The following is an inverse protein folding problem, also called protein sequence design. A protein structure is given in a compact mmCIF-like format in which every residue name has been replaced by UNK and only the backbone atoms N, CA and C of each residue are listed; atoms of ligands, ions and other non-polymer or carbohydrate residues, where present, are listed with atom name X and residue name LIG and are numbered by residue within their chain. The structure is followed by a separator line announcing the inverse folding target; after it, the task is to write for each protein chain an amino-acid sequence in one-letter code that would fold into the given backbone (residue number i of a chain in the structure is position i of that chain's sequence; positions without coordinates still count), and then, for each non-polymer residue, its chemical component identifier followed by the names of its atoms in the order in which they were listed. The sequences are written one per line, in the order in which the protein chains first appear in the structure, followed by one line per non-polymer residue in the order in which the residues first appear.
data_IF_296501074710
#
_entry.id   IF_296501074710
#
_cell.length_a   1.000
_cell.length_b   1.000
_cell.length_c   1.000
_cell.angle_alpha   90.00
_cell.angle_beta   90.00
_cell.angle_gamma   90.00
#
_symmetry.space_group_name_H-M   'P 1'
#
loop_
_entity.id
_entity.type
_entity.pdbx_description
1 polymer ?
#
# COMPACT_ATOMS: atom_id res chain seq x y z
N UNK A 1 -14.50 -1.50 -25.31
CA UNK A 1 -14.65 -1.21 -23.80
C UNK A 1 -14.36 -2.52 -23.11
N UNK A 2 -14.43 -3.58 -23.09
CA UNK A 2 -14.62 -5.15 -22.74
C UNK A 2 -12.69 -5.31 -22.91
N UNK A 3 -12.31 -5.07 -24.44
CA UNK A 3 -11.18 -5.82 -24.66
C UNK A 3 -9.80 -4.81 -24.08
N UNK A 4 -10.23 -3.11 -23.78
CA UNK A 4 -9.35 -2.72 -22.71
C UNK A 4 -9.63 -3.42 -21.68
N UNK A 5 -10.52 -3.52 -20.92
CA UNK A 5 -10.82 -4.57 -19.62
C UNK A 5 -9.62 -5.53 -19.75
N UNK A 6 -9.87 -6.22 -20.68
CA UNK A 6 -9.15 -7.88 -20.61
C UNK A 6 -7.73 -7.53 -20.99
N UNK A 7 -7.37 -6.21 -21.43
CA UNK A 7 -5.69 -5.93 -21.93
C UNK A 7 -5.36 -5.38 -20.41
N UNK A 8 -6.28 -4.55 -19.63
CA UNK A 8 -5.56 -3.97 -18.42
C UNK A 8 -5.47 -5.86 -17.30
N UNK A 9 -6.58 -6.26 -17.47
CA UNK A 9 -6.16 -7.64 -16.72
C UNK A 9 -5.39 -8.68 -16.97
N UNK A 10 -5.11 -8.62 -18.31
CA UNK A 10 -3.83 -9.75 -18.65
C UNK A 10 -2.41 -8.75 -18.25
N UNK A 11 -2.43 -7.53 -18.21
CA UNK A 11 -0.76 -7.08 -18.34
C UNK A 11 -0.76 -7.20 -16.49
N UNK A 12 -2.04 -7.23 -15.93
CA UNK A 12 -1.94 -7.26 -14.60
C UNK A 12 -1.54 -8.67 -13.71
N UNK A 13 -1.61 -9.34 -14.92
CA UNK A 13 -1.75 -11.02 -14.75
C UNK A 13 -2.80 -11.69 -13.76
N UNK A 14 -3.92 -11.00 -14.06
CA UNK A 14 -5.17 -11.33 -12.97
C UNK A 14 -5.04 -10.70 -11.84
N UNK A 15 -3.91 -9.95 -11.53
CA UNK A 15 -4.29 -9.41 -10.06
C UNK A 15 -5.46 -8.07 -9.81
N UNK A 16 -5.81 -7.49 -11.11
CA UNK A 16 -6.26 -6.32 -10.69
C UNK A 16 -7.76 -7.06 -10.36
N UNK A 17 -8.82 -6.33 -9.47
CA UNK A 17 -10.03 -6.18 -9.39
C UNK A 17 -10.68 -5.53 -10.22
N UNK A 18 -11.71 -5.20 -10.21
CA UNK A 18 -12.63 -4.03 -10.69
C UNK A 18 -12.33 -2.41 -9.99
N UNK A 19 -11.75 -2.47 -9.07
CA UNK A 19 -11.27 -0.59 -8.65
C UNK A 19 -10.31 -0.41 -9.06
N UNK A 20 -9.11 -1.51 -9.51
CA UNK A 20 -8.05 -1.00 -9.67
C UNK A 20 -8.13 -1.30 -11.46
N UNK A 21 -8.61 -2.38 -12.00
CA UNK A 21 -9.37 -1.35 -13.73
C UNK A 21 -9.59 -0.31 -13.93
N UNK A 22 -10.37 -0.25 -13.06
CA UNK A 22 -11.21 1.33 -13.08
C UNK A 22 -10.51 2.92 -12.66
N UNK A 23 -9.73 2.32 -11.77
CA UNK A 23 -8.56 3.56 -11.84
C UNK A 23 -7.91 3.93 -12.97
N UNK A 24 -7.21 2.54 -13.57
CA UNK A 24 -6.42 2.61 -14.79
C UNK A 24 -6.84 3.44 -16.38
N UNK A 25 -8.19 3.09 -16.29
CA UNK A 25 -9.37 3.55 -17.45
C UNK A 25 -9.44 4.90 -17.20
N UNK A 26 -9.16 5.29 -15.98
CA UNK A 26 -9.68 6.77 -15.47
C UNK A 26 -8.34 7.83 -16.18
N UNK A 27 -7.35 7.65 -15.56
CA UNK A 27 -6.12 8.33 -15.95
C UNK A 27 -5.42 8.01 -17.37
N UNK A 28 -5.68 6.47 -17.90
CA UNK A 28 -4.25 6.22 -19.01
C UNK A 28 -4.99 5.88 -19.98
N UNK A 29 -6.48 5.84 -20.34
CA UNK A 29 -7.39 5.94 -21.41
C UNK A 29 -8.39 7.24 -21.67
N UNK A 30 -8.83 7.85 -20.43
CA UNK A 30 -9.42 9.12 -20.48
C UNK A 30 -11.09 8.52 -20.39
N UNK A 31 -11.08 7.26 -20.11
CA UNK A 31 -12.71 6.61 -20.39
C UNK A 31 -13.28 6.69 -19.18
N UNK A 32 -13.76 8.04 -19.00
CA UNK A 32 -15.25 7.63 -17.20
C UNK A 32 -16.59 6.34 -18.04
N UNK A 33 -15.93 5.41 -16.86
CA UNK A 33 -16.75 4.14 -16.60
C UNK A 33 -17.32 3.87 -15.26
N UNK A 34 -18.63 3.87 -15.18
CA UNK A 34 -18.80 3.32 -13.61
C UNK A 34 -18.14 2.52 -13.29
N UNK A 35 -17.97 2.10 -11.46
CA UNK A 35 -17.31 1.13 -11.30
C UNK A 35 -18.24 -0.04 -11.18
N UNK A 36 -19.49 -0.33 -11.15
CA UNK A 36 -20.64 -1.05 -11.28
C UNK A 36 -20.26 -1.21 -13.31
N UNK A 37 -20.39 -0.94 -14.41
CA UNK A 37 -20.09 -0.99 -15.37
C UNK A 37 -19.04 -1.94 -15.47
N UNK A 38 -17.92 -1.31 -14.99
CA UNK A 38 -16.58 -2.24 -15.27
C UNK A 38 -16.88 -3.33 -14.61
N UNK A 39 -17.30 -3.86 -13.39
CA UNK A 39 -17.82 -4.95 -12.58
C UNK A 39 -18.97 -5.98 -13.93
N UNK A 40 -19.75 -5.32 -14.27
CA UNK A 40 -20.47 -6.45 -15.12
C UNK A 40 -19.69 -6.72 -16.48
N UNK A 41 -19.04 -5.71 -16.70
CA UNK A 41 -17.84 -6.07 -17.77
C UNK A 41 -17.03 -7.30 -17.89
N UNK A 42 -16.20 -6.44 -16.54
CA UNK A 42 -15.47 -8.17 -16.23
C UNK A 42 -16.12 -9.49 -15.98
N UNK A 43 -17.65 -9.25 -15.66
CA UNK A 43 -17.76 -10.70 -14.98
C UNK A 43 -18.67 -11.44 -16.82
N UNK A 44 -19.20 -10.59 -17.35
CA UNK A 44 -19.07 -11.01 -18.86
C UNK A 44 -18.45 -11.69 -19.61
N UNK A 45 -17.20 -10.88 -19.79
CA UNK A 45 -15.77 -10.93 -20.32
C UNK A 45 -15.24 -12.61 -19.14
N UNK A 46 -15.99 -13.01 -18.04
CA UNK A 46 -15.46 -14.41 -17.32
C UNK A 46 -14.12 -14.02 -16.79
N UNK A 47 -13.71 -12.90 -16.64
CA UNK A 47 -12.16 -12.13 -15.92
C UNK A 47 -12.28 -12.66 -14.33
N UNK A 48 -11.83 -13.99 -13.85
CA UNK A 48 -11.56 -13.90 -12.53
C UNK A 48 -11.54 -12.72 -11.40
N UNK A 49 -12.06 -12.72 -10.81
CA UNK A 49 -12.26 -11.87 -9.39
C UNK A 49 -11.02 -11.88 -8.87
N UNK A 50 -10.18 -11.06 -8.30
CA UNK A 50 -9.07 -10.95 -7.14
C UNK A 50 -9.59 -11.88 -5.77
N UNK A 51 -9.31 -13.20 -5.88
CA UNK A 51 -9.98 -14.71 -4.94
C UNK A 51 -8.72 -14.42 -3.51
N UNK A 52 -8.86 -13.01 -2.89
CA UNK A 52 -7.86 -13.07 -1.86
C UNK A 52 -7.74 -14.65 -1.41
N UNK A 53 -6.54 -15.28 -1.33
CA UNK A 53 -6.22 -16.46 -0.87
C UNK A 53 -6.72 -16.36 0.45
N UNK A 54 -7.06 -17.40 1.18
CA UNK A 54 -8.12 -17.43 2.46
C UNK A 54 -6.35 -17.78 3.32
N UNK A 55 -6.53 -16.90 4.28
CA UNK A 55 -5.37 -17.03 5.42
C UNK A 55 -5.57 -18.47 5.62
N UNK A 56 -4.74 -19.74 5.59
CA UNK A 56 -4.63 -20.43 6.31
C UNK A 56 -3.65 -20.68 7.26
N UNK A 57 -4.82 -21.00 8.59
CA UNK A 57 -4.18 -20.76 9.68
C UNK A 57 -3.44 -22.39 9.53
N UNK A 58 -1.77 -21.51 9.61
CA UNK A 58 -0.36 -22.22 9.68
C UNK A 58 -0.97 -23.56 10.76
N UNK A 59 -0.85 -25.06 10.06
CA UNK A 59 -0.44 -26.28 10.73
C UNK A 59 1.13 -25.74 11.44
N UNK A 60 1.25 -26.49 12.17
CA UNK A 60 3.31 -26.03 12.97
C UNK A 60 3.44 -26.48 12.11
N UNK A 61 4.80 -25.52 11.57
CA UNK A 61 5.45 -26.05 10.47
C UNK A 61 6.38 -26.73 10.88
N UNK A 62 6.80 -27.01 11.96
CA UNK A 62 7.81 -28.23 12.96
C UNK A 62 7.20 -28.15 13.57
N UNK A 63 7.05 -29.60 13.97
CA UNK A 63 6.49 -30.26 15.46
C UNK A 63 7.60 -29.28 16.92
N UNK A 64 7.51 -28.46 17.53
CA UNK A 64 8.34 -28.28 18.64
C UNK A 64 9.06 -29.07 19.26
N UNK A 65 10.00 -29.80 18.96
CA UNK A 65 10.62 -30.94 19.49
C UNK A 65 11.42 -31.15 20.77
N UNK A 66 10.83 -29.60 21.27
CA UNK A 66 11.71 -29.14 22.98
C UNK A 66 10.32 -29.04 23.99
N UNK A 67 9.17 -29.67 23.19
CA UNK A 67 7.77 -29.60 24.29
C UNK A 67 7.75 -28.94 25.13
N UNK A 68 8.26 -27.21 24.75
CA UNK A 68 7.96 -26.11 25.29
C UNK A 68 6.15 -25.77 25.54
N UNK A 69 6.40 -25.53 26.95
CA UNK A 69 5.04 -25.34 27.76
C UNK A 69 4.64 -23.61 27.81
N UNK A 70 4.29 -23.30 26.46
CA UNK A 70 4.03 -21.67 26.22
C UNK A 70 2.42 -21.75 26.85
N UNK A 71 1.63 -22.22 27.57
CA UNK A 71 0.24 -22.17 28.28
C UNK A 71 0.36 -21.15 29.29
N UNK A 72 -0.79 -20.39 29.29
CA UNK A 72 -0.77 -19.59 30.27
C UNK A 72 -2.12 -19.65 31.20
N UNK A 73 -2.50 -19.61 32.22
CA UNK A 73 -4.13 -19.56 32.84
C UNK A 73 -4.81 -18.57 33.18
N UNK A 74 -3.54 -17.39 33.03
CA UNK A 74 -3.90 -15.91 33.60
C UNK A 74 -3.23 -14.90 32.80
N UNK A 75 -3.59 -13.74 32.47
CA UNK A 75 -2.75 -12.29 31.63
C UNK A 75 -1.41 -12.29 32.64
N UNK A 76 -0.49 -11.75 31.79
CA UNK A 76 0.89 -11.04 32.58
C UNK A 76 1.62 -12.70 33.28
N UNK A 77 1.14 -13.88 33.22
CA UNK A 77 1.70 -14.91 33.44
C UNK A 77 3.39 -15.18 32.87
N UNK A 78 3.30 -15.37 31.59
CA UNK A 78 3.88 -15.16 30.05
C UNK A 78 4.12 -14.52 29.25
N UNK A 79 5.66 -13.95 28.84
CA UNK A 79 5.53 -12.88 27.81
C UNK A 79 7.13 -13.34 27.12
N UNK A 80 5.95 -13.73 25.74
CA UNK A 80 6.79 -14.43 24.44
C UNK A 80 6.64 -13.11 23.85
N UNK A 81 8.20 -12.92 23.32
CA UNK A 81 8.44 -11.48 22.31
C UNK A 81 9.12 -12.14 21.46
N UNK A 82 8.72 -12.20 20.17
CA UNK A 82 10.11 -12.51 19.00
C UNK A 82 10.88 -11.32 18.82
N UNK A 83 12.36 -12.20 18.71
CA UNK A 83 13.19 -10.73 17.99
C UNK A 83 13.20 -10.53 16.96
N UNK A 84 13.08 -9.27 16.16
CA UNK A 84 13.17 -8.93 14.95
C UNK A 84 14.28 -8.87 14.03
N UNK A 85 15.21 -9.83 13.48
CA UNK A 85 16.32 -9.25 12.80
C UNK A 85 15.84 -8.53 12.11
N UNK A 86 16.86 -7.08 12.17
CA UNK A 86 16.77 -5.61 11.60
C UNK A 86 17.91 -6.18 10.55
N UNK A 87 18.16 -6.05 9.62
CA UNK A 87 18.53 -5.72 8.48
C UNK A 87 19.83 -4.65 8.72
N UNK A 88 21.10 -5.05 8.67
CA UNK A 88 21.84 -4.11 8.90
C UNK A 88 21.52 -3.10 7.39
N UNK A 89 21.00 -1.66 7.16
CA UNK A 89 20.82 -0.78 5.95
C UNK A 89 22.48 -0.54 5.82
N UNK A 90 22.76 -1.24 4.77
CA UNK A 90 24.06 -1.24 3.86
C UNK A 90 24.08 0.68 3.11
N UNK A 91 23.97 1.39 3.98
CA UNK A 91 24.23 2.90 3.49
C UNK A 91 25.79 3.28 3.47
N UNK A 92 26.23 2.35 1.52
CA UNK A 92 27.64 3.17 1.63
C UNK A 92 26.75 3.92 -0.48
N UNK A 93 26.65 5.21 0.18
CA UNK A 93 27.37 5.83 -1.49
C UNK A 93 27.07 7.37 -1.05
N UNK A 94 27.89 8.55 -1.23
CA UNK A 94 27.64 9.69 -1.50
C UNK A 94 26.64 10.15 -2.89
N UNK A 95 25.90 11.34 -1.79
CA UNK A 95 25.25 12.18 -2.59
C UNK A 95 26.04 13.74 -2.62
N UNK A 96 26.57 14.30 -3.04
CA UNK A 96 26.83 15.71 -3.01
C UNK A 96 25.75 16.16 -3.90
N UNK A 97 24.64 16.82 -2.91
CA UNK A 97 23.28 17.57 -2.99
C UNK A 97 24.00 19.52 -3.01
N UNK A 98 24.33 19.14 -4.58
CA UNK A 98 24.60 20.91 -5.22
C UNK A 98 22.95 21.07 -5.13
N UNK A 99 22.52 21.39 -4.00
CA UNK A 99 21.18 22.26 -3.79
C UNK A 99 21.95 23.68 -4.04
N UNK A 100 21.59 24.98 -5.40
CA UNK A 100 21.50 25.88 -5.70
C UNK A 100 19.61 26.40 -5.75
N UNK A 101 19.71 27.22 -5.14
CA UNK A 101 18.39 28.12 -4.36
C UNK A 101 18.58 28.92 -5.50
N UNK A 102 17.36 29.27 -6.41
CA UNK A 102 17.34 29.99 -7.69
C UNK A 102 16.76 31.44 -6.60
N UNK A 103 16.55 32.29 -7.16
CA UNK A 103 16.68 33.75 -6.95
C UNK A 103 15.63 34.45 -6.27
N UNK A 104 14.60 33.90 -6.04
CA UNK A 104 12.83 34.30 -5.82
C UNK A 104 12.82 34.07 -4.82
N UNK A 105 13.37 33.25 -3.87
CA UNK A 105 12.30 32.79 -2.61
C UNK A 105 12.78 33.85 -1.70
N UNK A 106 12.17 34.87 -1.61
CA UNK A 106 11.85 36.21 -0.50
C UNK A 106 11.02 35.20 0.63
N UNK A 107 11.65 35.29 2.18
CA UNK A 107 10.61 34.53 2.92
C UNK A 107 10.14 35.91 3.82
N UNK A 108 9.08 35.69 4.43
CA UNK A 108 7.83 35.90 5.22
C UNK A 108 8.42 37.19 6.20
N UNK A 109 8.02 38.54 6.01
CA UNK A 109 8.28 39.59 6.87
C UNK A 109 7.59 39.34 7.88
N UNK A 110 8.14 39.87 9.50
CA UNK A 110 7.89 39.74 10.81
C UNK A 110 6.53 40.92 11.21
N UNK A 111 5.75 40.72 12.07
CA UNK A 111 4.64 41.12 12.35
C UNK A 111 4.53 42.44 12.40
N UNK A 112 2.85 42.63 12.43
CA UNK A 112 2.58 44.00 12.36
C UNK A 112 2.11 44.64 13.42
N UNK A 113 2.16 45.93 14.42
CA UNK A 113 1.85 46.32 16.04
C UNK A 113 0.25 46.86 15.25
N UNK A 114 -0.10 46.67 16.19
CA UNK A 114 -1.63 46.95 16.48
C UNK A 114 -1.78 48.80 16.91
N UNK A 115 -2.29 49.67 15.92
CA UNK A 115 -2.71 50.98 16.23
C UNK A 115 -3.98 51.40 17.57
N UNK A 116 -3.51 52.07 18.25
CA UNK A 116 -4.31 53.00 19.60
C UNK A 116 -5.76 53.15 18.85
N UNK A 117 -6.40 53.07 20.15
CA UNK A 117 -8.21 53.50 19.65
C UNK A 117 -7.83 55.11 19.89
N UNK A 118 -8.60 56.28 19.27
CA UNK A 118 -9.33 57.34 19.66
C UNK A 118 -10.76 56.99 19.77
#
# INVERSE_FOLDING_TARGET
MTEAIVGIHAASRGTYGTRRVHAELRPGLSIHVSHGTVELLKQRAGLPGNRRARTKHGTASVADLVERNLTRHARDQLRVVDITEHQPLRARCTARSSWTPSRDARWVGPSTPRPPRR
#
